data_IF_877503685293
#
_entry.id   IF_877503685293
#
_cell.length_a   1.000
_cell.length_b   1.000
_cell.length_c   1.000
_cell.angle_alpha   90.00
_cell.angle_beta   90.00
_cell.angle_gamma   90.00
#
_symmetry.space_group_name_H-M   'P 1'
#
loop_
_entity.id
_entity.type
_entity.pdbx_description
1 polymer ?
#
# COMPACT_ATOMS: atom_id res chain seq x y z
N UNK A 1 -3.43 6.66 4.60
CA UNK A 1 -2.19 6.83 3.17
C UNK A 1 -0.78 6.42 3.45
N UNK A 2 -0.45 5.68 3.77
CA UNK A 2 1.27 5.69 3.40
C UNK A 2 1.80 5.67 1.97
N UNK A 3 2.75 6.66 2.01
CA UNK A 3 3.98 7.24 0.83
C UNK A 3 5.40 6.28 1.15
N UNK A 4 6.09 5.82 0.49
CA UNK A 4 7.41 5.15 0.80
C UNK A 4 7.95 4.78 -0.87
N UNK A 5 9.36 4.13 -0.26
CA UNK A 5 9.78 3.60 -1.57
C UNK A 5 9.22 2.83 -2.07
N UNK A 6 8.95 2.73 -2.99
CA UNK A 6 8.35 1.04 -4.14
C UNK A 6 9.24 -0.09 -3.75
N UNK A 7 10.07 -0.08 -2.70
CA UNK A 7 11.36 -1.18 -2.87
C UNK A 7 11.21 -1.67 -1.38
N UNK A 8 11.27 -2.86 -0.98
CA UNK A 8 11.14 -3.30 0.18
C UNK A 8 12.22 -3.14 0.77
N UNK A 9 12.51 -2.62 2.32
CA UNK A 9 13.61 -2.32 3.19
C UNK A 9 15.03 -3.29 2.98
N UNK A 10 14.52 -4.60 2.55
CA UNK A 10 15.51 -5.72 2.83
C UNK A 10 16.32 -5.54 1.70
N UNK A 11 15.49 -5.71 0.57
CA UNK A 11 16.04 -4.68 -1.18
C UNK A 11 17.09 -3.43 -1.29
N UNK A 12 16.80 -3.13 -0.43
CA UNK A 12 17.23 -1.31 -0.19
C UNK A 12 18.73 -1.53 0.47
N UNK A 13 18.34 -2.86 1.44
CA UNK A 13 19.72 -2.86 2.15
C UNK A 13 20.78 -4.07 1.46
N UNK A 14 20.31 -5.02 1.03
CA UNK A 14 21.47 -5.71 -0.14
C UNK A 14 21.76 -4.72 -1.56
N UNK A 15 21.02 -3.71 -1.92
CA UNK A 15 21.79 -3.20 -2.44
C UNK A 15 22.68 -2.03 -2.33
N UNK A 16 22.27 -1.38 -0.72
CA UNK A 16 23.23 -0.84 0.07
C UNK A 16 24.72 -1.29 0.04
N UNK A 17 24.58 -2.41 0.78
CA UNK A 17 25.92 -3.33 0.96
C UNK A 17 26.64 -4.05 -0.58
N UNK A 18 25.87 -3.68 -1.47
CA UNK A 18 26.48 -4.57 -2.98
C UNK A 18 26.73 -3.26 -3.35
N UNK A 19 26.43 -2.28 -3.55
CA UNK A 19 27.03 -1.02 -3.94
C UNK A 19 28.27 -0.63 -3.49
N UNK A 20 29.45 -0.19 -4.47
CA UNK A 20 30.18 0.20 -3.90
C UNK A 20 30.65 1.55 -4.32
N UNK A 21 31.03 2.50 -3.36
CA UNK A 21 31.26 4.01 -3.55
C UNK A 21 32.34 4.59 -4.08
N UNK A 22 33.24 3.53 -4.64
CA UNK A 22 34.38 3.81 -5.12
C UNK A 22 34.54 3.42 -6.47
N UNK A 23 33.38 2.84 -7.35
CA UNK A 23 33.07 2.81 -8.53
C UNK A 23 32.54 4.29 -8.82
N UNK A 24 31.46 4.71 -8.28
CA UNK A 24 30.52 6.06 -8.65
C UNK A 24 30.12 6.75 -7.33
N UNK A 25 29.69 7.55 -7.50
CA UNK A 25 29.01 8.57 -6.45
C UNK A 25 27.41 8.19 -6.69
N UNK A 26 26.66 8.29 -5.39
CA UNK A 26 25.40 8.34 -5.49
C UNK A 26 24.86 9.25 -6.82
N UNK A 27 25.05 10.46 -6.55
CA UNK A 27 24.73 11.62 -7.50
C UNK A 27 25.89 12.39 -7.99
N UNK A 28 25.50 13.18 -9.36
CA UNK A 28 26.66 13.84 -9.65
C UNK A 28 25.54 15.27 -9.82
N UNK A 29 26.82 16.03 -10.06
CA UNK A 29 26.31 17.94 -10.00
C UNK A 29 25.90 18.25 -11.46
N UNK A 30 24.54 18.81 -11.44
CA UNK A 30 23.76 19.28 -12.57
C UNK A 30 24.39 19.87 -13.20
N UNK A 31 24.27 20.05 -14.40
CA UNK A 31 24.52 21.01 -15.57
C UNK A 31 23.79 22.23 -15.44
N UNK A 32 24.07 23.26 -16.30
CA UNK A 32 23.21 24.20 -16.75
C UNK A 32 22.42 23.48 -17.51
N UNK A 33 20.80 23.64 -17.59
CA UNK A 33 20.20 23.02 -18.51
C UNK A 33 19.13 21.87 -18.11
N UNK A 34 19.65 21.03 -16.93
CA UNK A 34 19.37 20.07 -16.85
C UNK A 34 17.82 20.23 -16.18
N UNK A 35 17.05 19.47 -16.79
CA UNK A 35 16.40 19.08 -15.49
C UNK A 35 15.24 17.88 -15.02
N UNK A 36 17.24 17.36 -15.42
CA UNK A 36 16.46 15.95 -14.28
C UNK A 36 18.08 15.63 -13.52
N UNK A 37 17.71 14.56 -12.49
CA UNK A 37 19.21 14.44 -11.11
C UNK A 37 20.31 13.73 -12.23
N UNK A 38 21.06 13.73 -12.09
CA UNK A 38 22.37 12.65 -12.37
C UNK A 38 22.63 11.97 -11.78
N UNK A 39 22.20 10.38 -11.73
CA UNK A 39 22.38 9.90 -10.76
C UNK A 39 24.02 9.07 -11.35
N UNK A 40 24.98 8.79 -10.27
CA UNK A 40 26.39 8.20 -10.89
C UNK A 40 26.25 6.53 -10.88
N UNK A 41 26.76 6.28 -11.94
CA UNK A 41 27.19 4.44 -12.23
C UNK A 41 28.36 4.33 -13.06
N UNK A 42 28.58 2.92 -12.96
CA UNK A 42 29.68 2.58 -13.64
C UNK A 42 28.84 0.89 -14.50
N UNK A 43 29.65 0.69 -15.65
CA UNK A 43 29.23 -0.08 -16.28
C UNK A 43 30.71 -1.57 -16.03
N UNK A 44 29.83 -2.89 -15.76
CA UNK A 44 30.37 -3.94 -15.58
C UNK A 44 31.01 -4.43 -16.60
N UNK A 45 31.65 -5.43 -16.80
CA UNK A 45 31.97 -5.91 -18.07
C UNK A 45 31.23 -6.65 -18.78
N UNK A 46 29.86 -7.30 -18.95
CA UNK A 46 29.00 -7.81 -19.16
C UNK A 46 28.35 -6.66 -20.00
N UNK A 47 28.54 -5.49 -19.58
CA UNK A 47 28.03 -4.16 -20.62
C UNK A 47 26.89 -3.77 -19.55
N UNK A 48 26.57 -4.57 -18.51
CA UNK A 48 25.13 -4.24 -17.54
C UNK A 48 25.50 -2.77 -16.42
N UNK A 49 24.69 -2.02 -16.13
CA UNK A 49 24.91 -0.78 -15.32
C UNK A 49 25.08 -1.81 -13.94
N UNK A 50 25.76 -0.86 -13.10
CA UNK A 50 25.59 -1.15 -11.71
C UNK A 50 24.48 -0.61 -10.98
N UNK A 51 24.11 -1.34 -9.79
CA UNK A 51 23.00 -0.93 -9.07
C UNK A 51 23.04 0.62 -8.18
N UNK A 52 22.73 1.16 -8.82
CA UNK A 52 22.95 2.82 -7.59
C UNK A 52 21.37 2.10 -6.90
N UNK A 53 21.73 2.63 -5.40
CA UNK A 53 20.57 2.17 -4.50
C UNK A 53 19.86 3.74 -4.89
N UNK A 54 20.71 4.85 -4.43
CA UNK A 54 19.40 6.13 -4.35
C UNK A 54 19.04 6.70 -5.35
N UNK A 55 19.36 6.01 -6.48
CA UNK A 55 18.27 6.10 -7.98
C UNK A 55 17.24 5.65 -7.55
N UNK A 56 17.25 4.23 -7.00
CA UNK A 56 16.63 3.48 -6.98
C UNK A 56 15.57 4.11 -5.98
N UNK A 57 15.65 4.68 -5.08
CA UNK A 57 14.93 5.45 -3.45
C UNK A 57 14.39 6.70 -4.17
N UNK A 58 15.16 7.24 -5.33
CA UNK A 58 14.27 8.55 -5.63
C UNK A 58 13.93 8.83 -6.67
N UNK A 59 13.56 7.70 -7.76
CA UNK A 59 13.22 7.22 -8.96
C UNK A 59 11.88 6.92 -8.84
N UNK A 60 11.62 6.38 -7.68
CA UNK A 60 9.95 5.36 -7.32
C UNK A 60 9.31 6.02 -6.08
N UNK A 61 8.14 5.76 -6.24
CA UNK A 61 7.11 5.76 -4.88
C UNK A 61 6.17 4.71 -5.38
N UNK A 62 5.63 4.31 -4.11
CA UNK A 62 4.36 3.43 -3.90
C UNK A 62 3.30 4.05 -2.92
N UNK A 63 1.90 5.08 -3.43
CA UNK A 63 1.16 5.15 -2.41
C UNK A 63 0.11 4.11 -2.20
N UNK A 64 -0.30 3.41 -0.93
CA UNK A 64 -1.37 3.13 -0.13
C UNK A 64 -1.86 3.37 -0.01
N UNK A 65 -3.35 3.70 0.00
CA UNK A 65 -4.72 4.72 0.52
C UNK A 65 -5.46 3.25 1.16
N UNK A 66 -5.76 2.84 2.17
CA UNK A 66 -6.29 1.75 2.92
C UNK A 66 -7.97 2.39 3.88
N UNK A 67 -8.46 2.31 3.25
CA UNK A 67 -10.03 2.84 4.14
C UNK A 67 -10.88 1.51 4.37
N UNK A 68 -11.21 1.42 5.67
CA UNK A 68 -11.59 0.83 6.70
C UNK A 68 -12.86 1.44 7.17
N UNK A 69 -14.53 1.05 6.83
CA UNK A 69 -15.31 1.43 7.47
C UNK A 69 -16.09 0.25 8.42
N UNK A 70 -16.93 0.31 9.74
CA UNK A 70 -16.99 -0.47 10.05
C UNK A 70 -18.68 -0.02 10.79
N UNK A 71 -19.33 -0.54 10.87
CA UNK A 71 -20.80 -0.03 11.59
C UNK A 71 -21.65 -0.82 11.85
N UNK A 72 -22.08 -0.95 13.32
CA UNK A 72 -23.36 -1.59 13.87
C UNK A 72 -24.16 -0.97 14.33
N UNK A 73 -25.74 -1.78 13.93
CA UNK A 73 -26.64 -1.25 14.06
C UNK A 73 -27.28 -2.40 15.23
N UNK A 74 -27.81 -1.92 16.32
CA UNK A 74 -28.69 -3.04 16.83
C UNK A 74 -29.78 -2.18 17.75
N UNK A 75 -31.01 -2.99 16.96
CA UNK A 75 -32.31 -2.77 17.84
C UNK A 75 -33.03 -3.84 18.80
N UNK A 76 -33.09 -3.39 20.07
CA UNK A 76 -33.87 -4.33 21.01
C UNK A 76 -35.51 -3.89 21.45
N UNK A 77 -35.93 -4.89 21.27
CA UNK A 77 -37.28 -4.67 21.37
C UNK A 77 -38.46 -5.71 22.28
N UNK A 78 -38.43 -5.39 23.70
CA UNK A 78 -40.09 -5.49 24.09
C UNK A 78 -40.67 -6.41 22.93
N UNK A 79 -41.01 -7.23 23.58
CA UNK A 79 -42.55 -8.17 22.76
C UNK A 79 -43.60 -8.14 23.75
N UNK A 80 -43.30 -8.28 25.14
CA UNK A 80 -44.57 -8.54 26.22
C UNK A 80 -45.94 -8.05 25.61
N UNK A 81 -46.31 -6.98 24.44
CA UNK A 81 -47.51 -7.12 23.89
C UNK A 81 -47.91 -8.31 23.37
N UNK A 82 -46.64 -9.29 22.78
CA UNK A 82 -47.55 -10.39 22.11
C UNK A 82 -47.83 -11.58 23.26
N UNK A 83 -46.84 -11.74 24.26
CA UNK A 83 -46.79 -12.48 25.33
C UNK A 83 -45.70 -12.09 25.51
N UNK A 84 -45.88 -11.95 27.33
CA UNK A 84 -45.02 -11.67 28.46
C UNK A 84 -43.57 -12.78 28.67
N UNK A 85 -42.80 -11.55 28.28
CA UNK A 85 -41.28 -12.47 28.43
C UNK A 85 -40.56 -12.98 27.27
N UNK A 86 -41.47 -11.50 26.40
CA UNK A 86 -40.57 -11.83 25.04
C UNK A 86 -39.84 -11.14 24.53
N UNK A 87 -38.48 -10.93 24.32
CA UNK A 87 -38.06 -10.06 23.44
C UNK A 87 -36.97 -10.29 22.07
N UNK A 88 -36.81 -9.22 21.25
CA UNK A 88 -36.48 -9.70 19.96
C UNK A 88 -35.45 -8.12 19.96
N UNK A 89 -34.42 -8.86 19.23
CA UNK A 89 -32.61 -8.09 19.28
C UNK A 89 -32.76 -8.24 17.33
N UNK A 90 -32.40 -7.09 16.69
CA UNK A 90 -31.82 -7.67 15.48
C UNK A 90 -30.71 -6.27 15.50
N UNK A 91 -29.21 -7.53 15.10
CA UNK A 91 -27.90 -6.80 14.59
C UNK A 91 -27.55 -6.77 13.18
N UNK A 92 -27.45 -5.51 12.87
CA UNK A 92 -26.94 -5.40 11.46
C UNK A 92 -24.99 -5.19 11.42
N UNK A 93 -24.28 -5.84 11.14
CA UNK A 93 -23.01 -5.36 11.31
C UNK A 93 -22.21 -5.57 9.74
N UNK A 94 -22.05 -4.17 9.68
CA UNK A 94 -21.66 -3.73 7.90
C UNK A 94 -19.93 -3.01 8.01
N UNK A 95 -19.11 -4.48 7.33
CA UNK A 95 -18.11 -4.00 7.24
C UNK A 95 -17.02 -3.31 5.63
N UNK A 96 -17.10 -2.61 5.08
CA UNK A 96 -16.25 -2.49 4.16
C UNK A 96 -14.97 -1.86 4.30
N UNK A 97 -14.07 -2.75 3.57
CA UNK A 97 -12.38 -2.68 3.21
C UNK A 97 -11.79 -2.48 1.92
N UNK A 98 -11.40 -1.14 1.73
CA UNK A 98 -10.68 -0.86 0.22
C UNK A 98 -9.43 -0.58 0.53
N UNK A 99 -8.55 -0.94 -0.10
CA UNK A 99 -7.11 -0.67 -0.27
C UNK A 99 -6.97 -0.12 -2.00
N UNK A 100 -6.37 0.83 -2.53
CA UNK A 100 -5.70 1.59 -3.70
C UNK A 100 -4.77 1.12 -3.22
N UNK A 101 -3.50 0.93 -4.24
CA UNK A 101 -2.34 1.38 -4.11
C UNK A 101 -1.81 1.25 -5.79
N UNK A 102 -0.96 2.27 -5.93
CA UNK A 102 -0.44 3.00 -7.34
C UNK A 102 1.07 3.21 -6.66
N UNK A 103 1.96 3.03 -8.13
CA UNK A 103 2.96 3.11 -7.92
C UNK A 103 3.71 4.31 -9.03
N UNK A 104 4.45 5.09 -8.69
CA UNK A 104 4.97 6.02 -10.21
C UNK A 104 6.48 6.20 -9.62
N UNK A 105 6.58 6.26 -11.10
CA UNK A 105 8.58 5.89 -11.33
C UNK A 105 8.58 6.66 -12.37
N UNK A 106 10.03 7.21 -12.39
CA UNK A 106 10.69 7.57 -13.45
C UNK A 106 11.82 6.90 -13.93
N UNK A 107 12.41 6.50 -15.30
CA UNK A 107 13.75 5.97 -15.54
C UNK A 107 14.30 7.25 -15.01
N UNK A 108 15.34 6.45 -14.16
CA UNK A 108 16.92 7.55 -13.46
C UNK A 108 17.81 7.59 -14.63
N UNK A 109 18.30 8.45 -15.55
CA UNK A 109 19.58 8.86 -16.07
C UNK A 109 21.00 8.94 -15.13
N UNK A 110 21.56 7.98 -16.05
CA UNK A 110 22.91 7.46 -15.57
C UNK A 110 24.17 8.22 -16.01
N UNK A 111 24.97 8.38 -15.35
CA UNK A 111 26.32 9.34 -15.69
C UNK A 111 27.29 8.48 -14.95
N UNK A 112 28.43 8.73 -15.69
CA UNK A 112 29.90 8.39 -15.37
C UNK A 112 30.68 9.90 -15.26
N UNK A 113 31.81 9.84 -14.79
CA UNK A 113 32.85 10.91 -15.09
C UNK A 113 34.18 10.38 -16.21
N UNK A 114 34.01 11.01 -16.95
CA UNK A 114 35.30 10.74 -17.99
C UNK A 114 36.92 11.13 -17.33
N UNK A 115 36.61 12.61 -17.46
CA UNK A 115 37.53 13.78 -16.91
C UNK A 115 37.43 14.38 -16.06
N UNK A 116 38.08 14.63 -14.98
CA UNK A 116 38.12 15.62 -13.67
C UNK A 116 39.22 16.87 -14.13
N UNK A 117 39.05 17.64 -14.19
CA UNK A 117 40.17 18.91 -14.16
C UNK A 117 40.32 19.50 -12.72
N UNK A 118 41.79 19.09 -12.07
CA UNK A 118 41.81 19.55 -10.81
C UNK A 118 41.94 21.01 -10.67
N UNK A 119 41.54 21.21 -9.31
CA UNK A 119 41.02 22.94 -9.14
C UNK A 119 40.28 23.82 -9.88
N UNK A 120 39.51 23.10 -10.68
CA UNK A 120 38.14 23.18 -11.05
C UNK A 120 36.89 22.67 -10.58
N UNK A 121 35.73 22.90 -10.59
CA UNK A 121 34.18 21.98 -10.24
C UNK A 121 33.67 21.71 -11.53
N UNK A 122 34.97 21.40 -12.63
CA UNK A 122 34.63 20.84 -13.72
C UNK A 122 34.74 19.43 -14.05
N UNK A 123 33.67 19.13 -14.81
CA UNK A 123 33.59 17.07 -14.49
C UNK A 123 32.69 17.50 -16.26
N UNK A 124 33.36 16.29 -16.90
CA UNK A 124 33.31 15.66 -17.88
C UNK A 124 32.64 14.42 -17.64
N UNK A 125 31.53 14.52 -18.67
CA UNK A 125 30.52 13.44 -17.74
C UNK A 125 30.11 13.28 -18.94
N UNK A 126 29.93 11.25 -19.22
CA UNK A 126 28.78 10.73 -20.46
C UNK A 126 27.93 9.98 -19.78
N UNK A 127 26.77 9.68 -20.64
CA UNK A 127 25.64 9.64 -20.07
C UNK A 127 25.76 7.70 -20.26
N UNK A 128 25.29 7.10 -19.19
CA UNK A 128 25.25 5.31 -19.61
C UNK A 128 23.76 4.87 -19.98
N UNK A 129 23.99 4.27 -20.65
CA UNK A 129 22.36 3.67 -21.16
C UNK A 129 22.11 4.75 -22.11
N UNK A 130 20.80 3.80 -22.49
CA UNK A 130 19.86 4.74 -23.68
C UNK A 130 18.16 4.79 -22.46
N UNK A 131 18.45 4.34 -20.98
CA UNK A 131 17.15 4.58 -20.28
C UNK A 131 16.94 6.23 -19.71
N UNK A 132 16.34 6.65 -19.62
CA UNK A 132 15.57 8.25 -18.53
C UNK A 132 14.79 8.64 -19.23
N UNK A 133 13.41 9.30 -18.47
CA UNK A 133 12.50 9.59 -18.48
C UNK A 133 12.71 10.99 -17.72
N UNK A 134 11.98 12.55 -18.46
CA UNK A 134 11.73 12.93 -17.73
C UNK A 134 10.20 13.66 -17.59
N UNK A 135 9.16 12.31 -17.18
CA UNK A 135 8.11 12.94 -16.64
C UNK A 135 8.02 11.64 -15.56
N UNK A 136 6.91 11.67 -14.83
CA UNK A 136 6.47 10.44 -13.60
C UNK A 136 5.27 9.78 -14.49
N UNK A 137 5.96 8.64 -14.42
CA UNK A 137 4.71 7.54 -14.86
C UNK A 137 3.89 6.92 -14.23
N UNK A 138 2.70 6.22 -14.26
CA UNK A 138 2.32 5.06 -13.30
C UNK A 138 2.46 3.71 -14.06
N UNK A 139 3.50 3.07 -12.84
CA UNK A 139 3.84 1.83 -13.60
C UNK A 139 2.49 0.91 -13.00
N UNK A 140 2.20 0.96 -12.00
CA UNK A 140 1.26 -0.07 -11.23
C UNK A 140 -0.05 0.38 -10.63
N UNK A 141 -0.82 0.04 -10.66
CA UNK A 141 -2.64 0.28 -10.00
C UNK A 141 -2.59 -0.88 -9.41
N UNK A 142 -3.21 -1.32 -8.50
CA UNK A 142 -4.02 -2.06 -8.01
C UNK A 142 -4.91 -1.79 -6.89
N UNK A 143 -6.61 -2.50 -6.89
CA UNK A 143 -7.62 -1.63 -6.44
C UNK A 143 -8.19 -3.21 -5.83
N UNK A 144 -8.46 -2.92 -4.17
CA UNK A 144 -9.45 -4.17 -3.59
C UNK A 144 -10.12 -3.41 -2.67
N UNK A 145 -11.40 -4.02 -3.11
CA UNK A 145 -12.23 -3.84 -2.10
C UNK A 145 -13.35 -5.02 -1.64
N UNK A 146 -13.33 -4.95 -0.33
CA UNK A 146 -13.89 -6.59 0.72
C UNK A 146 -15.12 -5.69 1.09
N UNK A 147 -16.21 -6.43 1.22
CA UNK A 147 -17.77 -5.72 1.74
C UNK A 147 -18.41 -6.84 2.65
N UNK A 148 -18.54 -7.62 3.89
CA UNK A 148 -19.15 -8.25 4.82
C UNK A 148 -20.39 -7.01 5.19
N UNK A 149 -21.25 -7.96 5.23
CA UNK A 149 -22.87 -7.80 5.84
C UNK A 149 -22.77 -9.07 6.58
N UNK A 150 -23.09 -8.56 7.85
CA UNK A 150 -23.74 -10.21 8.71
C UNK A 150 -24.82 -9.60 9.61
N UNK A 151 -26.24 -9.84 9.23
CA UNK A 151 -27.50 -9.63 9.95
C UNK A 151 -27.71 -10.84 10.82
N UNK A 152 -27.60 -10.76 12.66
CA UNK A 152 -28.48 -11.36 13.11
C UNK A 152 -29.74 -11.40 13.76
N UNK A 153 -30.31 -12.26 13.91
CA UNK A 153 -31.73 -12.02 14.72
C UNK A 153 -31.90 -13.13 15.92
N UNK A 154 -32.07 -12.72 16.81
CA UNK A 154 -32.65 -13.57 18.16
C UNK A 154 -34.16 -13.25 18.70
N UNK A 155 -34.97 -14.16 19.45
CA UNK A 155 -35.72 -14.41 20.14
C UNK A 155 -35.61 -14.95 21.04
N UNK A 156 -35.72 -13.84 22.37
CA UNK A 156 -35.01 -14.81 24.07
C UNK A 156 -37.08 -14.51 24.84
N UNK A 157 -36.84 -15.95 25.33
CA UNK A 157 -38.30 -16.15 25.72
C UNK A 157 -37.44 -16.27 27.12
N UNK A 158 -38.07 -16.00 27.89
CA UNK A 158 -38.22 -16.16 29.37
C UNK A 158 -39.58 -15.42 30.61
N UNK A 159 -39.80 -16.96 30.97
CA UNK A 159 -41.28 -16.34 32.04
C UNK A 159 -41.30 -17.62 32.89
N UNK A 160 -41.97 -16.83 33.89
CA UNK A 160 -42.18 -17.83 35.62
C UNK A 160 -43.66 -18.26 35.46
N UNK A 161 -43.74 -19.39 35.70
CA UNK A 161 -45.05 -20.56 35.40
C UNK A 161 -45.00 -21.07 37.27
N UNK A 162 -45.51 -19.94 38.24
CA UNK A 162 -45.15 -20.55 39.36
C UNK A 162 -44.37 -20.77 39.92
N UNK A 163 -43.43 -21.89 40.41
CA UNK A 163 -42.12 -22.53 41.00
C UNK A 163 -41.38 -22.74 39.58
N UNK A 164 -41.75 -22.66 38.08
CA UNK A 164 -41.18 -23.01 37.23
C UNK A 164 -40.51 -21.89 36.36
N UNK A 165 -39.21 -21.59 36.36
CA UNK A 165 -38.66 -20.99 35.14
C UNK A 165 -38.42 -21.49 34.19
N UNK A 166 -39.15 -21.02 32.83
CA UNK A 166 -39.09 -21.57 31.33
C UNK A 166 -38.14 -20.69 30.70
N UNK A 167 -37.43 -21.12 30.17
CA UNK A 167 -36.73 -19.97 28.77
C UNK A 167 -36.19 -20.60 27.44
N UNK A 168 -36.44 -20.06 26.20
CA UNK A 168 -35.57 -20.46 25.03
C UNK A 168 -34.89 -19.60 24.52
N UNK A 169 -34.58 -19.49 23.64
CA UNK A 169 -33.60 -18.48 22.73
C UNK A 169 -33.58 -19.02 21.03
N UNK A 170 -33.96 -18.51 19.75
CA UNK A 170 -34.02 -18.74 18.79
C UNK A 170 -32.91 -17.61 18.12
N UNK A 171 -32.04 -18.03 17.61
CA UNK A 171 -31.10 -17.36 16.40
C UNK A 171 -31.33 -17.85 15.21
N UNK A 172 -31.28 -16.47 14.50
CA UNK A 172 -31.16 -17.08 13.16
C UNK A 172 -29.65 -15.87 13.06
N UNK A 173 -28.92 -16.05 11.29
CA UNK A 173 -27.57 -15.63 11.15
C UNK A 173 -27.39 -15.40 9.97
N UNK A 174 -27.24 -14.67 9.38
CA UNK A 174 -26.54 -14.79 7.60
C UNK A 174 -25.95 -13.79 7.49
N UNK A 175 -24.45 -14.01 6.62
CA UNK A 175 -23.29 -13.58 6.46
C UNK A 175 -23.57 -13.46 4.83
N UNK A 176 -23.37 -12.22 4.37
CA UNK A 176 -22.83 -11.68 2.77
C UNK A 176 -21.58 -10.86 2.67
N UNK A 177 -20.40 -11.77 1.93
CA UNK A 177 -19.16 -11.76 1.59
C UNK A 177 -19.29 -11.26 0.34
N UNK A 178 -18.66 -10.30 -0.37
CA UNK A 178 -18.06 -9.55 -1.55
C UNK A 178 -17.01 -9.25 -1.29
N UNK A 179 -15.63 -9.87 -2.38
CA UNK A 179 -15.00 -9.05 -2.96
C UNK A 179 -14.32 -9.09 -4.69
N UNK A 180 -13.99 -7.85 -4.63
CA UNK A 180 -13.32 -7.39 -5.59
C UNK A 180 -12.09 -7.14 -5.78
N UNK A 181 -11.40 -7.73 -6.56
CA UNK A 181 -9.90 -7.40 -6.61
C UNK A 181 -10.27 -6.89 -8.55
N UNK A 182 -9.66 -5.41 -8.58
CA UNK A 182 -9.24 -4.93 -10.17
C UNK A 182 -7.60 -4.79 -10.25
N UNK A 183 -6.95 -5.44 -11.37
CA UNK A 183 -6.06 -4.97 -11.38
C UNK A 183 -5.50 -3.64 -11.72
#
# INVERSE_FOLDING_TARGET
>A
NRKGPNYKTQDLFIMTHTANPIFFPATLPAQKGDKHMRFGNAILSNATLRTNPYAHMASSFKQVDENMMHTTMRIDQTLDFVTKGLSANALIHFKNTSSQAFTRSIEPYYYRITKWTPGTDQYDMERLGTSGTEYIYTSDISRYTERTITMQFQLDYKRQFGMHNVGGMLMYMQRDFKRDVLP
#
